data_IF_927082219143
#
_entry.id   IF_927082219143
#
_cell.length_a   1.000
_cell.length_b   1.000
_cell.length_c   1.000
_cell.angle_alpha   90.00
_cell.angle_beta   90.00
_cell.angle_gamma   90.00
#
_symmetry.space_group_name_H-M   'P 1'
#
loop_
_entity.id
_entity.type
_entity.pdbx_description
1 polymer ?
#
# COMPACT_ATOMS: atom_id res chain seq x y z
N UNK A 1 -4.81 15.71 24.82
CA UNK A 1 -6.12 14.66 24.81
C UNK A 1 -6.41 15.48 23.63
N UNK A 2 -6.55 14.92 22.53
CA UNK A 2 -7.44 14.79 21.30
C UNK A 2 -8.36 13.54 20.82
N UNK A 3 -9.47 13.74 20.10
CA UNK A 3 -10.02 12.91 19.72
C UNK A 3 -9.64 12.54 18.70
N UNK A 4 -9.98 11.40 18.30
CA UNK A 4 -9.37 10.86 16.89
C UNK A 4 -10.00 11.48 15.48
N UNK A 5 -11.11 12.02 15.77
CA UNK A 5 -11.49 13.18 14.80
C UNK A 5 -10.29 14.66 15.11
N UNK A 6 -10.04 15.19 15.67
CA UNK A 6 -9.07 16.11 15.58
C UNK A 6 -7.71 15.99 14.46
N UNK A 7 -7.03 14.61 15.39
CA UNK A 7 -6.02 14.42 14.42
C UNK A 7 -6.29 14.23 12.55
N UNK A 8 -7.64 13.78 12.44
CA UNK A 8 -8.10 13.39 11.24
C UNK A 8 -7.66 14.90 10.31
N UNK A 9 -8.65 15.63 11.57
CA UNK A 9 -8.81 17.31 10.52
C UNK A 9 -7.55 17.41 10.13
N UNK A 10 -6.72 17.46 11.45
CA UNK A 10 -5.05 18.27 11.36
C UNK A 10 -4.63 17.73 9.87
N UNK A 11 -4.28 16.56 9.95
CA UNK A 11 -3.70 15.96 8.81
C UNK A 11 -4.09 15.92 7.42
N UNK A 12 -5.85 15.81 7.52
CA UNK A 12 -6.86 16.04 6.36
C UNK A 12 -6.24 17.87 5.73
N UNK A 13 -6.55 18.92 6.51
CA UNK A 13 -6.33 20.39 6.16
C UNK A 13 -4.79 20.14 5.65
N UNK A 14 -4.12 19.49 5.54
CA UNK A 14 -2.67 19.66 4.85
C UNK A 14 -2.90 19.27 3.44
N UNK A 15 -3.79 18.40 2.84
CA UNK A 15 -4.35 18.23 1.37
C UNK A 15 -4.83 19.35 0.91
N UNK A 16 -5.98 20.59 1.72
CA UNK A 16 -6.53 21.74 1.61
C UNK A 16 -6.01 23.26 1.09
N UNK A 17 -5.30 23.14 2.03
CA UNK A 17 -3.76 23.88 2.33
C UNK A 17 -3.28 24.49 0.87
N UNK A 18 -3.02 23.33 -0.45
CA UNK A 18 -2.33 23.67 -1.12
C UNK A 18 -1.03 23.61 -1.30
N UNK A 19 -0.24 23.99 -0.30
CA UNK A 19 1.19 23.90 -0.32
C UNK A 19 1.32 22.15 -0.04
N UNK A 20 2.59 22.23 -0.41
CA UNK A 20 3.61 20.77 -0.14
C UNK A 20 3.83 20.69 1.03
N UNK A 21 3.30 19.53 1.87
CA UNK A 21 3.67 19.28 3.09
C UNK A 21 4.35 17.65 3.01
N UNK A 22 5.77 18.53 3.48
CA UNK A 22 6.63 16.76 4.10
C UNK A 22 6.10 15.89 4.61
N UNK A 23 5.35 16.00 5.66
CA UNK A 23 4.56 15.19 6.40
C UNK A 23 2.66 14.84 5.90
N UNK A 24 2.23 15.30 4.90
CA UNK A 24 1.02 15.09 4.09
C UNK A 24 0.96 13.53 3.99
N UNK A 25 0.12 12.81 4.78
CA UNK A 25 -0.41 11.58 4.47
C UNK A 25 -1.00 11.02 3.05
N UNK A 26 -1.07 10.09 2.61
CA UNK A 26 -1.07 9.46 1.56
C UNK A 26 -2.71 8.82 1.62
N UNK A 27 -3.15 8.32 2.90
CA UNK A 27 -4.16 8.22 3.29
C UNK A 27 -4.53 7.69 4.67
N UNK A 28 -5.70 7.45 5.15
CA UNK A 28 -6.15 6.78 6.21
C UNK A 28 -6.90 5.27 6.36
N UNK A 29 -5.98 4.87 7.09
CA UNK A 29 -6.90 3.30 8.03
C UNK A 29 -7.76 3.70 9.40
N UNK A 30 -9.09 3.51 8.94
CA UNK A 30 -9.45 3.76 9.92
C UNK A 30 -10.13 2.32 10.79
N UNK A 31 -9.28 2.32 11.76
CA UNK A 31 -9.11 0.80 12.66
C UNK A 31 -10.67 1.17 14.19
N UNK A 32 -10.82 0.12 14.38
CA UNK A 32 -11.89 -0.52 15.48
C UNK A 32 -13.31 0.07 15.53
N UNK A 33 -13.72 -0.37 13.71
CA UNK A 33 -15.21 -0.14 13.29
C UNK A 33 -15.87 1.52 13.66
N UNK A 34 -14.48 2.35 13.92
CA UNK A 34 -14.93 3.44 14.13
C UNK A 34 -15.39 4.65 12.75
N UNK A 35 -16.33 4.95 12.83
CA UNK A 35 -16.93 5.59 11.82
C UNK A 35 -17.00 7.24 12.04
N UNK A 36 -16.18 7.60 11.39
CA UNK A 36 -15.76 8.98 11.18
C UNK A 36 -17.63 9.89 11.42
N UNK A 37 -17.77 11.04 11.80
CA UNK A 37 -18.43 12.03 11.82
C UNK A 37 -18.71 12.32 10.30
N UNK A 38 -19.62 12.91 10.00
CA UNK A 38 -20.09 13.36 8.66
C UNK A 38 -19.35 14.39 8.76
N UNK A 39 -18.80 15.37 9.08
CA UNK A 39 -17.94 16.29 9.32
C UNK A 39 -16.84 15.93 8.65
N UNK A 40 -16.07 15.09 9.31
CA UNK A 40 -14.71 14.34 9.18
C UNK A 40 -15.04 13.68 8.06
N UNK A 41 -16.03 12.66 7.43
CA UNK A 41 -16.23 12.05 6.23
C UNK A 41 -16.27 13.28 4.95
N UNK A 42 -17.17 14.35 4.88
CA UNK A 42 -16.84 15.45 3.99
C UNK A 42 -15.55 16.05 3.77
N UNK A 43 -15.00 16.53 5.23
CA UNK A 43 -13.19 16.87 5.03
C UNK A 43 -12.57 15.84 3.87
N UNK A 44 -12.48 14.30 4.53
CA UNK A 44 -11.70 13.85 3.75
C UNK A 44 -12.22 13.33 2.12
N UNK A 45 -13.21 13.65 1.80
CA UNK A 45 -13.92 13.62 0.71
C UNK A 45 -13.12 15.24 -0.15
N UNK A 46 -13.32 16.11 0.10
CA UNK A 46 -13.19 17.60 -0.19
C UNK A 46 -11.86 17.43 -0.20
N UNK A 47 -10.74 16.94 0.19
CA UNK A 47 -9.49 16.86 0.16
C UNK A 47 -8.51 15.86 -0.42
N UNK A 48 -10.10 15.06 -1.12
CA UNK A 48 -9.58 14.10 -1.97
C UNK A 48 -8.60 13.02 -1.68
N UNK A 49 -8.43 12.56 -0.44
CA UNK A 49 -7.43 12.02 0.41
C UNK A 49 -8.06 10.08 0.82
N UNK A 50 -7.23 9.27 0.00
CA UNK A 50 -7.64 8.12 0.11
C UNK A 50 -7.99 7.67 1.70
N UNK A 51 -8.93 7.03 1.90
CA UNK A 51 -9.41 6.26 3.46
C UNK A 51 -10.34 4.96 3.37
N UNK A 52 -9.64 4.00 4.20
CA UNK A 52 -11.05 3.11 4.58
C UNK A 52 -11.39 2.81 5.91
N UNK A 53 -12.31 2.20 5.71
CA UNK A 53 -12.35 1.91 7.26
C UNK A 53 -12.51 0.64 7.31
N UNK A 54 -11.70 -0.18 8.47
CA UNK A 54 -11.52 -1.91 8.70
C UNK A 54 -12.21 -2.00 10.78
N UNK A 55 -12.74 -3.27 10.18
CA UNK A 55 -13.60 -4.02 11.41
C UNK A 55 -11.71 -4.84 12.39
N UNK A 56 -12.11 -4.78 12.92
CA UNK A 56 -11.17 -4.92 14.72
C UNK A 56 -10.35 -3.95 14.87
N UNK A 57 -9.58 -4.26 15.87
CA UNK A 57 -8.66 -3.31 16.71
C UNK A 57 -7.56 -2.85 16.17
N UNK A 58 -7.09 -2.00 16.70
CA UNK A 58 -6.03 -1.05 16.09
C UNK A 58 -4.93 -2.14 15.32
N UNK A 59 -4.65 -3.14 16.42
CA UNK A 59 -3.42 -4.29 16.06
C UNK A 59 -3.42 -5.18 15.45
N UNK A 60 -5.03 -5.91 15.13
CA UNK A 60 -5.18 -6.54 14.21
C UNK A 60 -5.40 -6.49 12.65
N UNK A 61 -5.89 -4.77 12.66
CA UNK A 61 -5.82 -4.03 11.77
C UNK A 61 -4.14 -3.75 11.51
N UNK A 62 -3.45 -2.99 11.89
CA UNK A 62 -1.90 -2.55 11.57
C UNK A 62 -1.06 -3.98 11.20
N UNK A 63 -0.88 -5.00 11.94
CA UNK A 63 -1.04 -6.57 11.29
C UNK A 63 -1.13 -7.00 9.84
N UNK A 64 -2.57 -6.64 9.78
CA UNK A 64 -2.98 -7.11 8.40
C UNK A 64 -2.17 -6.15 7.56
N UNK A 65 -2.19 -4.95 7.98
CA UNK A 65 -1.28 -3.75 6.47
C UNK A 65 -0.41 -4.33 6.70
N UNK A 66 0.66 -4.70 7.86
CA UNK A 66 1.78 -4.90 7.95
C UNK A 66 2.05 -6.05 6.60
N UNK A 67 1.27 -7.21 7.04
CA UNK A 67 1.39 -8.91 5.99
C UNK A 67 0.99 -8.11 4.63
N UNK A 68 0.21 -7.25 4.28
CA UNK A 68 0.04 -6.68 2.85
C UNK A 68 1.38 -6.24 2.11
N UNK A 69 2.79 -5.51 2.93
CA UNK A 69 3.45 -5.59 2.45
C UNK A 69 4.51 -6.88 2.73
N UNK A 70 4.23 -7.77 3.00
CA UNK A 70 5.25 -9.10 3.02
C UNK A 70 5.35 -9.43 1.84
N UNK A 71 7.00 -9.37 1.49
CA UNK A 71 7.42 -10.30 -0.12
C UNK A 71 6.71 -11.21 -0.46
N UNK A 72 7.06 -12.05 -1.68
CA UNK A 72 6.32 -13.11 -2.23
C UNK A 72 6.97 -14.34 -1.39
N UNK A 73 6.02 -15.10 -0.71
CA UNK A 73 6.15 -16.29 0.10
C UNK A 73 6.61 -17.43 -0.91
N UNK A 74 7.53 -18.37 -0.16
CA UNK A 74 7.50 -19.51 -1.45
C UNK A 74 5.93 -20.46 -1.32
N UNK A 75 5.01 -19.95 -0.36
CA UNK A 75 3.75 -20.35 -0.57
C UNK A 75 2.49 -19.66 -1.54
N UNK A 76 3.13 -18.51 -1.70
CA UNK A 76 2.28 -17.48 -2.55
C UNK A 76 2.61 -18.06 -4.26
N UNK A 77 2.31 -18.69 -4.42
CA UNK A 77 2.17 -19.71 -5.68
C UNK A 77 1.64 -19.03 -6.88
N UNK A 78 0.95 -18.43 -6.81
CA UNK A 78 0.08 -17.26 -7.98
C UNK A 78 0.47 -16.30 -8.13
N UNK A 79 1.34 -15.42 -7.10
CA UNK A 79 2.29 -14.40 -7.27
C UNK A 79 3.64 -14.91 -7.95
N UNK A 80 4.07 -15.87 -7.56
CA UNK A 80 5.46 -16.56 -7.81
C UNK A 80 5.58 -16.79 -9.73
N UNK A 81 4.09 -17.02 -9.79
CA UNK A 81 3.75 -17.60 -11.30
C UNK A 81 3.54 -16.23 -12.30
N UNK A 82 3.07 -15.33 -11.76
CA UNK A 82 2.73 -14.21 -12.26
C UNK A 82 4.32 -13.22 -12.83
N UNK A 83 4.64 -13.23 -11.58
CA UNK A 83 6.33 -12.82 -11.93
C UNK A 83 7.20 -13.55 -12.97
N UNK A 84 7.06 -14.72 -12.43
CA UNK A 84 7.66 -15.93 -13.75
C UNK A 84 7.39 -15.43 -14.83
N UNK A 85 5.77 -15.21 -15.07
CA UNK A 85 5.57 -14.96 -16.25
C UNK A 85 5.65 -13.61 -17.19
N UNK A 86 5.57 -12.74 -16.05
CA UNK A 86 6.16 -11.10 -16.43
C UNK A 86 7.96 -10.79 -17.08
N UNK A 87 8.53 -11.69 -16.12
CA UNK A 87 9.91 -11.72 -16.89
C UNK A 87 10.04 -12.58 -17.90
N UNK A 88 9.56 -13.67 -18.02
CA UNK A 88 9.73 -14.43 -19.23
C UNK A 88 9.08 -13.83 -20.37
N UNK A 89 8.48 -12.74 -20.41
CA UNK A 89 7.71 -12.09 -21.74
C UNK A 89 8.40 -10.49 -21.92
N UNK A 90 9.45 -10.30 -20.71
CA UNK A 90 9.87 -9.43 -20.56
C UNK A 90 11.32 -8.69 -21.16
N UNK A 91 12.12 -10.53 -21.70
CA UNK A 91 12.93 -10.85 -22.15
C UNK A 91 13.35 -11.88 -23.21
N UNK A 92 14.31 -11.64 -23.99
CA UNK A 92 14.33 -12.64 -24.78
C UNK A 92 15.42 -13.58 -24.63
N UNK A 93 14.98 -14.57 -24.21
CA UNK A 93 15.98 -15.63 -23.67
C UNK A 93 16.35 -16.48 -24.92
N UNK A 94 15.94 -16.41 -26.09
CA UNK A 94 17.28 -17.07 -27.12
C UNK A 94 18.54 -15.81 -27.54
N UNK A 95 18.32 -14.67 -27.11
CA UNK A 95 18.94 -13.99 -27.28
C UNK A 95 20.21 -13.98 -26.06
N UNK A 96 19.53 -13.79 -25.12
CA UNK A 96 20.39 -13.89 -23.81
C UNK A 96 21.22 -15.20 -24.19
N UNK A 97 20.67 -16.67 -24.19
CA UNK A 97 21.73 -17.90 -24.37
C UNK A 97 22.70 -17.51 -25.53
N UNK A 98 22.29 -17.03 -26.44
CA UNK A 98 22.94 -16.92 -27.75
C UNK A 98 24.60 -15.87 -26.92
N UNK A 99 24.47 -15.25 -26.26
CA UNK A 99 25.34 -14.38 -25.47
C UNK A 99 26.23 -14.78 -24.32
N UNK A 100 25.78 -15.79 -23.66
CA UNK A 100 26.05 -16.79 -22.64
C UNK A 100 27.31 -17.17 -23.39
N UNK A 101 28.52 -17.47 -22.37
CA UNK A 101 28.86 -18.33 -22.41
C UNK A 101 28.98 -19.70 -22.27
N UNK A 102 29.59 -21.26 -22.57
CA UNK A 102 28.94 -21.77 -22.37
C UNK A 102 29.93 -22.84 -21.41
N UNK A 103 29.40 -23.07 -20.30
CA UNK A 103 29.74 -23.84 -19.05
C UNK A 103 30.57 -24.84 -19.37
N UNK A 104 32.00 -25.41 -18.97
CA UNK A 104 32.85 -26.59 -18.99
C UNK A 104 32.16 -27.73 -18.70
N UNK A 105 31.69 -28.42 -19.70
CA UNK A 105 31.62 -29.75 -18.68
C UNK A 105 32.14 -31.03 -18.07
N UNK A 106 31.33 -31.34 -16.69
CA UNK A 106 31.79 -31.66 -15.48
C UNK A 106 32.03 -33.09 -15.73
#
# INVERSE_FOLDING_TARGET
>A
PGDREDVIEALASLWLDGRDHPNRPLGFVLSGGYRPSARVSDLLRRANIFAVLMEGDTYSVASQVHDLLVKTHPEDTRKIDEIKSLVANSLDIDRLLQAARPLPAR
#
